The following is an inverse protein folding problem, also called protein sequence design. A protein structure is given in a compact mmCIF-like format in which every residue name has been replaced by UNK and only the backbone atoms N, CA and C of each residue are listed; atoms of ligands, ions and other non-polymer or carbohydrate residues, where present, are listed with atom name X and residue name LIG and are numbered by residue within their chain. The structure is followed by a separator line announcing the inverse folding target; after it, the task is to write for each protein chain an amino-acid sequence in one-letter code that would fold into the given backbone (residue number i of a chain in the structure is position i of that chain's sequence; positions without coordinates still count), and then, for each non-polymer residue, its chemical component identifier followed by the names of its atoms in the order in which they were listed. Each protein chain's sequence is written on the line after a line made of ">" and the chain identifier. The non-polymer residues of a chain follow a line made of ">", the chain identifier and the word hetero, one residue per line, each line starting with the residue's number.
data_IF_049648018004
#
_entry.id   IF_049648018004
#
_cell.length_a   1.000
_cell.length_b   1.000
_cell.length_c   1.000
_cell.angle_alpha   90.00
_cell.angle_beta   90.00
_cell.angle_gamma   90.00
#
_symmetry.space_group_name_H-M   'P 1'
#
loop_
_entity.id
_entity.type
_entity.pdbx_description
1 polymer ?
#
# COMPACT_ATOMS: atom_id res chain seq x y z
N UNK A 1 -6.73 -12.25 -11.37
CA UNK A 1 -5.91 -11.47 -10.39
C UNK A 1 -4.87 -11.24 -10.80
N UNK A 2 -4.25 -10.09 -9.77
CA UNK A 2 -2.91 -9.00 -10.26
C UNK A 2 -2.77 -9.03 -8.95
N UNK A 3 -1.29 -8.90 -8.88
CA UNK A 3 -0.42 -8.45 -7.41
C UNK A 3 -0.65 -7.20 -7.76
N UNK A 4 -0.70 -6.50 -6.06
CA UNK A 4 -1.00 -4.90 -5.94
C UNK A 4 0.09 -5.12 -4.62
N UNK A 5 1.37 -4.01 -4.70
CA UNK A 5 1.76 -3.77 -3.46
C UNK A 5 0.70 -2.27 -2.94
N UNK A 6 1.14 -3.01 -1.80
CA UNK A 6 0.01 -2.05 -0.49
C UNK A 6 1.10 -1.41 0.64
N UNK A 7 1.21 -0.37 1.00
CA UNK A 7 2.05 0.46 1.48
C UNK A 7 1.42 1.60 2.37
N UNK A 8 1.51 0.88 3.76
CA UNK A 8 1.42 1.45 4.77
C UNK A 8 2.54 2.58 5.31
N UNK A 9 2.23 3.78 5.44
CA UNK A 9 3.21 4.50 5.93
C UNK A 9 2.69 5.67 7.42
N UNK A 10 3.87 5.67 8.29
CA UNK A 10 3.91 6.42 9.05
C UNK A 10 5.05 7.18 9.65
N UNK A 11 5.28 7.84 10.66
CA UNK A 11 6.07 8.93 10.96
C UNK A 11 7.90 8.47 10.50
N UNK A 12 7.94 7.10 11.01
CA UNK A 12 9.70 6.65 11.32
C UNK A 12 9.34 5.30 10.09
N UNK A 13 8.65 4.81 9.29
CA UNK A 13 8.63 3.48 8.50
C UNK A 13 7.44 3.37 7.74
N UNK A 14 7.64 2.44 6.72
CA UNK A 14 6.92 2.59 6.02
C UNK A 14 7.26 0.96 5.71
N UNK A 15 5.78 -0.42 5.53
CA UNK A 15 5.59 -1.18 5.89
C UNK A 15 5.02 -1.81 4.26
N UNK A 16 5.73 -1.64 3.42
CA UNK A 16 5.55 -2.72 2.15
C UNK A 16 4.83 -3.99 2.53
N UNK A 17 3.41 -4.32 1.42
CA UNK A 17 3.41 -6.03 1.14
C UNK A 17 2.76 -5.97 -0.16
N UNK A 18 3.19 -7.26 -0.86
CA UNK A 18 2.62 -7.50 -2.14
C UNK A 18 1.49 -8.50 -1.93
N UNK A 19 0.43 -8.34 -2.34
CA UNK A 19 -0.57 -9.21 -2.33
C UNK A 19 -1.19 -9.78 -3.47
N UNK A 20 -1.50 -10.71 -4.21
CA UNK A 20 -2.68 -11.33 -4.93
C UNK A 20 -4.18 -10.64 -4.84
N UNK A 21 -4.70 -10.01 -5.73
CA UNK A 21 -5.94 -9.08 -5.70
C UNK A 21 -6.90 -9.55 -6.93
N UNK A 22 -8.45 -9.95 -6.45
CA UNK A 22 -8.71 -9.42 -8.12
C UNK A 22 -9.14 -7.94 -7.79
N UNK A 23 -9.84 -7.11 -8.97
CA UNK A 23 -9.96 -6.52 -8.92
C UNK A 23 -11.22 -5.39 -8.07
N UNK A 24 -11.87 -6.69 -7.75
CA UNK A 24 -13.25 -6.35 -6.30
C UNK A 24 -12.53 -6.05 -5.29
N UNK A 25 -11.13 -6.45 -4.96
CA UNK A 25 -10.81 -6.25 -3.23
C UNK A 25 -9.97 -5.38 -3.73
N UNK A 26 -9.28 -5.10 -4.64
CA UNK A 26 -8.27 -3.70 -5.10
C UNK A 26 -8.67 -2.45 -4.78
N UNK A 27 -10.18 -2.25 -5.34
CA UNK A 27 -10.87 -1.47 -5.40
C UNK A 27 -11.58 -0.82 -4.35
N UNK A 28 -11.91 -2.00 -2.88
CA UNK A 28 -12.27 -1.78 -1.93
C UNK A 28 -10.92 -1.44 -0.71
N UNK A 29 -10.17 -1.86 -1.32
CA UNK A 29 -8.95 -1.71 -0.24
C UNK A 29 -8.31 0.22 -0.97
N UNK A 30 -8.42 0.21 -2.49
CA UNK A 30 -8.41 1.77 -2.53
C UNK A 30 -9.61 2.72 -2.23
N UNK A 31 -10.89 2.12 -1.90
CA UNK A 31 -11.51 3.16 -1.24
C UNK A 31 -11.18 3.49 0.20
N UNK A 32 -10.86 2.26 0.71
CA UNK A 32 -10.69 2.56 2.34
C UNK A 32 -9.05 3.25 2.19
N UNK A 33 -8.48 3.15 1.34
CA UNK A 33 -6.90 4.29 1.36
C UNK A 33 -7.26 5.63 1.26
N UNK A 34 -8.54 6.39 0.54
CA UNK A 34 -8.93 7.26 0.49
C UNK A 34 -9.55 7.82 1.50
N UNK A 35 -10.29 7.26 2.17
CA UNK A 35 -10.88 7.52 3.37
C UNK A 35 -10.23 7.64 4.58
N UNK A 36 -9.30 6.91 4.67
CA UNK A 36 -8.16 6.89 5.94
C UNK A 36 -6.82 8.24 5.57
N UNK A 37 -6.74 8.25 4.09
CA UNK A 37 -5.80 9.48 3.75
C UNK A 37 -6.48 10.48 3.86
N UNK A 38 -8.08 10.81 3.95
CA UNK A 38 -8.37 12.32 4.44
C UNK A 38 -8.81 12.35 5.17
N UNK A 39 -9.38 11.43 6.37
CA UNK A 39 -8.89 11.99 7.68
C UNK A 39 -7.65 11.90 8.52
N UNK A 40 -6.78 11.75 7.81
CA UNK A 40 -5.21 11.87 8.31
C UNK A 40 -4.36 12.95 8.05
N UNK A 41 -4.61 14.15 9.14
CA UNK A 41 -4.38 15.42 9.32
C UNK A 41 -3.12 15.89 9.73
N UNK A 42 -2.05 15.17 9.85
CA UNK A 42 -1.06 15.32 10.32
C UNK A 42 0.04 14.03 9.94
N UNK A 43 1.23 14.67 10.22
CA UNK A 43 2.43 13.72 9.49
C UNK A 43 2.32 12.34 10.00
N UNK A 44 1.95 12.18 11.42
CA UNK A 44 2.51 10.65 11.89
C UNK A 44 0.77 10.29 11.90
N UNK A 45 -0.22 10.46 10.94
CA UNK A 45 -1.20 9.65 10.79
C UNK A 45 -0.74 8.71 9.87
N UNK A 46 -1.63 7.11 10.39
CA UNK A 46 -1.12 6.21 9.11
C UNK A 46 -2.12 6.77 7.44
N UNK A 47 -0.95 6.23 6.52
CA UNK A 47 -1.53 6.62 5.20
C UNK A 47 -1.32 5.13 4.46
N UNK A 48 -2.21 5.08 3.82
CA UNK A 48 -2.28 3.73 2.55
C UNK A 48 -2.25 4.15 1.48
N UNK A 49 -1.36 3.05 0.81
CA UNK A 49 -1.62 3.40 -0.46
C UNK A 49 -1.65 2.04 -1.16
N UNK A 50 -2.01 1.75 -2.06
CA UNK A 50 -2.39 0.71 -3.15
C UNK A 50 -1.98 0.86 -4.88
N UNK A 51 -1.55 0.01 -5.40
CA UNK A 51 -0.88 0.29 -6.54
C UNK A 51 -0.44 -1.34 -7.21
N UNK A 52 -0.88 -1.83 -8.55
CA UNK A 52 -0.35 -2.75 -8.87
C UNK A 52 1.22 -2.92 -8.66
N UNK A 53 1.36 -4.04 -8.77
CA UNK A 53 3.70 -4.45 -8.75
C UNK A 53 4.03 -3.80 -9.88
N UNK A 54 3.13 -3.88 -11.38
CA UNK A 54 3.16 -3.42 -12.26
C UNK A 54 3.61 -1.85 -12.60
N UNK A 55 3.37 -1.03 -11.94
CA UNK A 55 3.74 0.22 -11.85
C UNK A 55 4.16 0.41 -10.58
N UNK A 56 4.84 -0.50 -9.83
CA UNK A 56 5.65 -0.31 -8.80
C UNK A 56 7.36 0.23 -8.96
N UNK A 57 8.42 0.90 -8.51
CA UNK A 57 9.26 1.01 -8.37
C UNK A 57 10.14 -0.13 -7.81
N UNK A 58 11.47 -0.48 -8.11
CA UNK A 58 12.38 -1.59 -7.70
C UNK A 58 12.00 -1.02 -5.61
N UNK A 59 12.80 0.16 -5.57
CA UNK A 59 13.16 -0.43 -4.26
C UNK A 59 12.12 0.02 -3.38
N UNK A 60 10.53 0.35 -3.92
CA UNK A 60 9.17 0.23 -3.35
C UNK A 60 8.47 -1.34 -2.64
N UNK A 61 9.18 -2.01 -3.35
CA UNK A 61 8.96 -3.49 -3.30
C UNK A 61 9.74 -4.28 -1.99
N UNK A 62 9.14 -4.87 -0.97
CA UNK A 62 10.10 -5.45 -0.06
C UNK A 62 11.19 -5.68 -0.24
N UNK A 63 12.30 -6.35 0.16
CA UNK A 63 13.06 -6.85 0.30
C UNK A 63 13.07 -8.51 0.13
N UNK A 64 13.56 -9.25 -1.36
CA UNK A 64 13.39 -10.93 -0.73
C UNK A 64 14.35 -11.58 0.13
N UNK A 65 15.21 -10.46 1.02
CA UNK A 65 16.26 -11.32 1.92
C UNK A 65 15.75 -11.30 3.67
N UNK A 66 14.56 -11.13 4.15
CA UNK A 66 13.77 -11.21 5.49
C UNK A 66 12.86 -12.57 5.42
N UNK A 67 13.59 -13.62 4.72
CA UNK A 67 12.92 -14.99 5.47
C UNK A 67 13.88 -15.53 6.07
#
# INVERSE_FOLDING_TARGET
>A
MTEYLIRAEGCDASNPLVMELTETEAATIRRASEALNAASHYECMPRLYIKPVAEAKPHELPDEDDE
#
